data_IF_940596752788
#
_entry.id   IF_940596752788
#
_cell.length_a   1.000
_cell.length_b   1.000
_cell.length_c   1.000
_cell.angle_alpha   90.00
_cell.angle_beta   90.00
_cell.angle_gamma   90.00
#
_symmetry.space_group_name_H-M   'P 1'
#
loop_
_entity.id
_entity.type
_entity.pdbx_description
1 polymer ?
#
# COMPACT_ATOMS: atom_id res chain seq x y z
N UNK A 1 44.60 35.82 24.55
CA UNK A 1 43.39 36.21 23.46
C UNK A 1 43.06 34.24 23.24
N UNK A 2 42.15 34.43 23.42
CA UNK A 2 41.55 32.98 23.09
C UNK A 2 40.41 32.95 22.18
N UNK A 3 40.51 33.05 20.70
CA UNK A 3 39.38 33.19 20.03
C UNK A 3 38.57 31.80 20.07
N UNK A 4 37.17 32.16 20.32
CA UNK A 4 35.73 31.32 20.16
C UNK A 4 35.81 31.14 19.21
N UNK A 5 35.63 29.87 18.53
CA UNK A 5 34.87 29.72 16.69
C UNK A 5 33.89 29.29 17.20
N UNK A 6 32.72 29.98 17.53
CA UNK A 6 31.04 29.53 17.20
C UNK A 6 30.67 29.08 16.11
N UNK A 7 30.63 27.25 16.27
CA UNK A 7 29.77 26.35 15.29
C UNK A 7 28.45 26.83 15.27
N UNK A 8 27.89 27.24 14.09
CA UNK A 8 26.67 27.55 13.94
C UNK A 8 26.03 26.71 13.03
N UNK A 9 25.25 25.70 13.62
CA UNK A 9 24.81 24.82 13.34
C UNK A 9 23.43 25.15 12.48
N UNK A 10 23.89 25.22 11.04
CA UNK A 10 22.22 25.23 10.39
C UNK A 10 21.32 23.87 10.31
N UNK A 11 20.38 24.00 11.02
CA UNK A 11 19.31 23.20 11.25
C UNK A 11 18.50 23.24 9.95
N UNK A 12 18.89 22.45 8.92
CA UNK A 12 17.51 22.38 7.93
C UNK A 12 16.62 21.66 7.74
N UNK A 13 15.90 22.69 8.24
CA UNK A 13 14.05 21.75 8.18
C UNK A 13 13.72 21.49 6.96
N UNK A 14 13.98 20.33 6.26
CA UNK A 14 12.96 20.32 5.60
C UNK A 14 12.12 20.11 5.49
N UNK A 15 11.10 21.36 5.22
CA UNK A 15 9.63 21.89 5.34
C UNK A 15 8.91 20.17 3.84
N UNK A 16 8.57 19.10 4.19
CA UNK A 16 7.99 18.45 3.72
C UNK A 16 7.00 19.26 2.97
N UNK A 17 6.41 18.96 1.81
CA UNK A 17 5.13 19.64 1.26
C UNK A 17 3.69 18.72 1.96
N UNK A 18 2.97 19.71 2.03
CA UNK A 18 1.70 19.53 1.99
C UNK A 18 1.37 19.72 0.90
N UNK A 19 0.58 18.38 0.76
CA UNK A 19 -0.24 18.15 -0.63
C UNK A 19 -1.77 17.89 -0.77
N UNK A 20 -2.34 19.30 -1.95
CA UNK A 20 -3.72 18.28 -2.05
C UNK A 20 -3.94 17.14 -2.59
N UNK A 21 -5.09 16.86 -1.84
CA UNK A 21 -5.51 15.24 -1.87
C UNK A 21 -7.14 15.66 -2.46
N UNK A 22 -7.88 16.77 -3.07
CA UNK A 22 -8.24 16.67 -2.93
C UNK A 22 -9.12 16.47 -3.90
N UNK A 23 -8.65 15.31 -5.36
CA UNK A 23 -9.53 14.65 -6.28
C UNK A 23 -8.77 13.41 -6.30
N UNK A 24 -9.13 12.52 -5.15
CA UNK A 24 -8.86 10.99 -4.95
C UNK A 24 -9.12 10.17 -6.46
N UNK A 25 -7.90 9.69 -7.00
CA UNK A 25 -7.75 8.73 -8.09
C UNK A 25 -6.99 9.66 -9.13
N UNK A 26 -6.79 10.42 -9.03
CA UNK A 26 -6.06 11.08 -9.76
C UNK A 26 -4.65 11.25 -9.70
N UNK A 27 -3.95 10.58 -8.81
CA UNK A 27 -2.42 10.09 -8.78
C UNK A 27 -2.78 8.95 -7.77
N UNK A 28 -3.04 7.40 -8.07
CA UNK A 28 -2.94 6.52 -7.22
C UNK A 28 -1.74 5.85 -7.20
N UNK A 29 -1.39 5.27 -5.70
CA UNK A 29 -0.25 4.90 -5.60
C UNK A 29 -0.02 3.67 -6.82
N UNK A 30 0.43 3.26 -7.75
CA UNK A 30 1.25 2.38 -8.31
C UNK A 30 2.19 1.16 -7.72
N UNK A 31 2.67 1.26 -6.31
CA UNK A 31 3.61 0.08 -6.00
C UNK A 31 3.04 -0.54 -5.52
N UNK A 32 3.59 -1.66 -4.83
CA UNK A 32 2.92 -2.66 -3.57
C UNK A 32 2.90 -1.23 -1.92
N UNK A 33 1.52 -2.18 -1.59
CA UNK A 33 1.06 -1.63 -0.19
C UNK A 33 2.66 -1.59 0.68
N UNK A 34 3.44 -2.82 0.59
CA UNK A 34 4.05 -3.30 1.30
C UNK A 34 5.54 -2.25 1.20
N UNK A 35 5.76 -2.32 -0.35
CA UNK A 35 6.99 -1.17 -0.52
C UNK A 35 6.99 -0.01 0.14
N UNK A 36 5.99 0.54 -0.02
CA UNK A 36 5.60 1.97 1.25
C UNK A 36 5.52 1.58 2.31
N UNK A 37 5.53 0.67 3.29
CA UNK A 37 5.85 0.39 4.34
C UNK A 37 7.35 0.21 4.60
N UNK A 38 8.25 -0.09 3.93
CA UNK A 38 9.74 -0.37 3.97
C UNK A 38 9.98 1.33 3.47
N UNK A 39 9.84 1.84 3.06
CA UNK A 39 9.98 3.39 3.43
C UNK A 39 9.74 4.10 4.88
N UNK A 40 8.97 3.47 5.64
CA UNK A 40 8.27 3.70 6.99
C UNK A 40 9.88 3.47 7.69
N UNK A 41 11.00 3.88 7.53
CA UNK A 41 12.25 3.55 8.09
C UNK A 41 12.42 3.53 9.90
N UNK A 42 11.26 4.79 10.40
CA UNK A 42 10.93 4.61 11.85
C UNK A 42 10.32 3.60 12.26
N UNK A 43 9.53 2.78 11.72
CA UNK A 43 8.74 2.17 12.30
C UNK A 43 9.47 0.83 12.66
N UNK A 44 9.54 0.23 13.83
CA UNK A 44 10.70 -1.09 13.86
C UNK A 44 10.15 -2.31 13.13
N UNK A 45 11.12 -2.97 12.41
CA UNK A 45 11.34 -4.15 11.71
C UNK A 45 9.93 -5.33 11.76
N UNK A 46 10.16 -5.55 13.17
CA UNK A 46 9.17 -6.62 13.63
C UNK A 46 7.70 -5.96 13.05
N UNK A 47 7.26 -4.94 13.37
CA UNK A 47 5.67 -4.01 13.41
C UNK A 47 5.96 -3.84 12.04
N UNK A 48 6.89 -3.52 11.32
CA UNK A 48 6.72 -3.60 9.66
C UNK A 48 6.38 -4.74 8.93
N UNK A 49 7.31 -5.88 9.50
CA UNK A 49 6.84 -7.26 8.59
C UNK A 49 5.84 -7.63 9.06
N UNK A 50 4.93 -7.58 10.07
CA UNK A 50 3.13 -7.61 10.26
C UNK A 50 2.38 -7.17 9.58
N UNK A 51 2.92 -5.57 9.21
CA UNK A 51 2.01 -4.41 8.59
C UNK A 51 1.92 -5.61 7.38
N UNK A 52 3.13 -5.71 6.81
CA UNK A 52 3.42 -5.91 5.28
C UNK A 52 2.36 -7.41 5.01
N UNK A 53 3.01 -8.23 5.62
CA UNK A 53 1.76 -9.59 5.68
C UNK A 53 -0.01 -9.41 6.01
N UNK A 54 -0.62 -8.09 7.14
CA UNK A 54 -1.73 -8.02 7.15
C UNK A 54 -2.46 -7.64 6.12
N UNK A 55 -1.36 -6.31 5.39
CA UNK A 55 -1.69 -6.15 4.26
C UNK A 55 -2.06 -6.68 2.70
N UNK A 56 -0.84 -7.74 2.47
CA UNK A 56 -0.88 -8.46 1.91
C UNK A 56 -2.42 -9.56 1.86
N UNK A 57 -2.45 -9.86 2.69
CA UNK A 57 -3.89 -11.00 3.57
C UNK A 57 -4.68 -10.21 3.45
N UNK A 58 -5.19 -8.77 3.19
CA UNK A 58 -5.86 -7.61 3.65
C UNK A 58 -6.74 -8.13 5.15
N UNK A 59 -6.04 -8.53 6.10
CA UNK A 59 -6.56 -8.41 7.54
C UNK A 59 -6.79 -6.95 8.35
N UNK A 60 -7.29 -6.46 7.35
CA UNK A 60 -7.71 -4.80 8.42
C UNK A 60 -8.44 -4.47 9.76
N UNK A 61 -7.77 -4.04 10.45
CA UNK A 61 -8.76 -3.93 12.08
C UNK A 61 -9.71 -3.32 11.91
N UNK A 62 -10.20 -2.11 10.20
CA UNK A 62 -11.00 -1.49 10.40
C UNK A 62 -11.72 -0.95 8.98
N UNK A 63 -12.49 -0.97 8.94
CA UNK A 63 -13.32 -0.17 7.86
C UNK A 63 -13.74 1.30 8.24
N UNK A 64 -13.23 2.31 7.27
CA UNK A 64 -13.41 3.59 7.32
C UNK A 64 -13.95 3.96 6.16
N UNK A 65 -14.35 5.33 6.92
CA UNK A 65 -14.93 6.33 5.84
C UNK A 65 -14.41 7.37 6.13
N UNK A 66 -13.93 8.29 4.98
CA UNK A 66 -12.50 8.92 5.05
C UNK A 66 -13.59 10.14 4.87
N UNK A 67 -13.90 11.28 5.29
CA UNK A 67 -14.74 12.58 4.78
C UNK A 67 -13.76 13.75 4.87
N UNK A 68 -14.47 15.02 4.61
CA UNK A 68 -12.88 16.12 4.39
C UNK A 68 -12.49 16.50 5.85
N UNK A 69 -13.37 16.19 6.93
CA UNK A 69 -12.76 16.71 8.08
C UNK A 69 -12.19 15.54 9.14
N UNK A 70 -13.03 14.60 8.93
CA UNK A 70 -12.72 13.26 9.55
C UNK A 70 -12.16 12.07 9.03
N UNK A 71 -12.18 10.92 10.37
CA UNK A 71 -12.08 9.59 9.40
C UNK A 71 -12.55 8.85 10.65
N UNK A 72 -14.36 8.31 9.71
CA UNK A 72 -15.11 8.09 10.53
C UNK A 72 -14.98 6.28 10.43
N UNK A 73 -14.70 5.03 11.91
CA UNK A 73 -14.63 3.90 11.38
C UNK A 73 -15.19 3.45 13.18
N UNK A 74 -14.44 1.86 13.06
CA UNK A 74 -15.03 1.39 14.72
C UNK A 74 -14.42 1.98 15.98
N UNK A 75 -12.71 2.64 15.48
CA UNK A 75 -12.38 2.97 16.06
C UNK A 75 -12.25 5.43 16.40
N UNK A 76 -11.73 5.63 17.07
CA UNK A 76 -11.49 7.22 16.95
C UNK A 76 -10.22 7.16 16.45
N UNK A 77 -10.11 8.00 15.19
CA UNK A 77 -8.81 8.21 14.62
C UNK A 77 -8.78 9.80 14.73
N UNK A 78 -7.67 10.17 14.55
CA UNK A 78 -6.70 11.59 14.09
C UNK A 78 -7.11 12.00 12.70
N UNK A 79 -7.71 12.99 12.38
CA UNK A 79 -8.48 13.64 10.76
C UNK A 79 -6.90 13.72 10.32
N UNK A 80 -6.03 14.15 10.73
CA UNK A 80 -4.51 14.51 10.31
C UNK A 80 -3.71 13.11 9.25
N UNK A 81 -4.09 12.68 8.33
CA UNK A 81 -3.16 11.63 7.36
C UNK A 81 -1.98 12.39 6.84
N UNK A 82 -0.83 11.74 7.68
CA UNK A 82 0.32 11.74 7.70
C UNK A 82 1.40 10.68 6.00
N UNK A 83 2.65 11.60 5.77
CA UNK A 83 3.50 10.40 4.84
C UNK A 83 3.12 9.64 3.77
N UNK A 84 1.59 10.22 2.93
CA UNK A 84 1.06 9.70 1.98
C UNK A 84 1.87 9.14 0.83
N UNK A 85 1.87 8.04 0.32
CA UNK A 85 2.77 7.51 -0.39
C UNK A 85 1.48 7.50 -1.51
N UNK A 86 1.71 7.68 -2.88
CA UNK A 86 0.86 7.65 -4.62
C UNK A 86 1.76 7.72 -5.45
N UNK A 87 0.91 8.04 -6.39
CA UNK A 87 1.59 7.29 -8.07
C UNK A 87 2.77 6.47 -7.76
N UNK A 88 3.99 6.89 -8.56
CA UNK A 88 5.15 6.07 -9.18
C UNK A 88 6.34 6.49 -7.94
N UNK A 89 5.75 6.43 -6.58
CA UNK A 89 6.64 6.72 -5.69
C UNK A 89 6.97 7.96 -4.54
N UNK A 90 6.15 8.52 -4.95
CA UNK A 90 5.84 10.06 -4.28
C UNK A 90 5.56 10.05 -2.95
N UNK A 91 6.04 10.43 -1.62
CA UNK A 91 5.80 10.99 -0.66
C UNK A 91 4.98 12.45 0.08
N UNK A 92 3.71 12.92 0.28
CA UNK A 92 3.65 13.97 1.59
C UNK A 92 3.92 13.91 2.35
N UNK A 93 4.44 14.72 3.32
CA UNK A 93 4.21 14.58 5.08
C UNK A 93 3.07 15.01 5.51
N UNK A 94 1.76 15.36 4.49
CA UNK A 94 0.55 15.86 5.06
C UNK A 94 -0.16 16.23 3.51
N UNK A 95 -1.70 15.31 3.77
CA UNK A 95 -2.26 15.55 2.46
C UNK A 95 -3.61 16.70 3.31
N UNK A 96 -3.95 17.56 2.45
CA UNK A 96 -5.27 18.60 2.84
C UNK A 96 -6.42 18.03 1.88
N UNK A 97 -8.03 18.41 2.39
CA UNK A 97 -8.88 17.60 1.76
C UNK A 97 -10.15 18.90 1.77
N UNK A 98 -9.31 19.87 1.76
CA UNK A 98 -10.17 20.84 1.89
C UNK A 98 -11.40 21.08 1.05
N UNK A 99 -11.22 20.61 -0.23
CA UNK A 99 -12.13 21.53 -1.59
C UNK A 99 -12.88 20.07 -1.61
N UNK A 100 -12.84 19.33 -1.15
CA UNK A 100 -13.54 17.99 -0.95
C UNK A 100 -15.15 18.52 -0.39
N UNK A 101 -16.48 17.66 -0.56
CA UNK A 101 -17.64 18.29 -0.71
C UNK A 101 -18.19 17.60 0.68
N UNK A 102 -19.03 18.22 1.73
CA UNK A 102 -19.35 18.28 2.76
C UNK A 102 -19.58 16.43 3.09
N UNK A 103 -20.72 16.16 1.83
CA UNK A 103 -21.11 14.99 1.22
C UNK A 103 -20.18 13.96 0.52
N UNK A 104 -18.71 14.29 0.81
CA UNK A 104 -18.31 13.22 -0.33
C UNK A 104 -17.07 12.58 0.94
N UNK A 105 -17.38 11.19 0.79
CA UNK A 105 -17.16 10.21 1.45
C UNK A 105 -15.92 9.22 0.78
N UNK A 106 -14.51 8.86 1.57
CA UNK A 106 -14.00 7.78 0.37
C UNK A 106 -13.87 6.24 1.45
N UNK A 107 -14.22 5.43 1.14
CA UNK A 107 -13.81 4.03 1.88
C UNK A 107 -12.59 3.72 1.67
N UNK A 108 -11.87 3.17 2.94
CA UNK A 108 -10.25 2.94 3.26
C UNK A 108 -10.22 1.43 3.96
N UNK A 109 -9.10 0.96 4.54
CA UNK A 109 -8.97 0.18 5.28
C UNK A 109 -7.72 0.74 6.27
N UNK A 110 -7.84 0.49 7.65
CA UNK A 110 -6.83 0.48 8.35
C UNK A 110 -6.08 -0.72 9.17
N UNK A 111 -4.91 -0.47 9.36
CA UNK A 111 -4.58 -1.79 9.53
C UNK A 111 -3.37 -1.05 10.90
N UNK A 112 -3.67 -1.79 12.15
CA UNK A 112 -2.62 -1.34 13.19
C UNK A 112 -1.71 -2.44 13.91
N UNK A 113 -0.87 -2.42 13.83
CA UNK A 113 0.27 -3.00 15.25
C UNK A 113 1.11 -2.29 15.78
N UNK A 114 0.61 -2.21 17.31
CA UNK A 114 0.93 -1.66 18.18
C UNK A 114 0.86 0.17 18.11
N UNK A 115 1.51 1.10 18.51
CA UNK A 115 0.92 2.25 17.74
C UNK A 115 0.87 2.89 16.33
N UNK A 116 1.22 1.80 15.53
CA UNK A 116 1.30 1.82 14.25
C UNK A 116 0.22 1.79 13.16
N UNK A 117 -0.50 3.18 13.13
CA UNK A 117 -1.85 2.59 12.27
C UNK A 117 -1.68 3.26 10.63
N UNK A 118 -1.75 2.10 9.88
CA UNK A 118 -1.52 2.36 8.30
C UNK A 118 -3.09 2.61 7.39
N UNK A 119 -3.31 3.61 6.89
CA UNK A 119 -4.72 3.95 5.98
C UNK A 119 -4.14 3.72 4.73
N UNK A 120 -5.33 2.67 4.31
CA UNK A 120 -5.02 2.51 2.79
C UNK A 120 -6.59 2.86 2.05
N UNK A 121 -7.10 3.54 1.45
CA UNK A 121 -7.79 3.90 0.52
C UNK A 121 -8.36 3.17 -0.54
N UNK A 122 -9.73 2.45 -0.71
CA UNK A 122 -10.04 1.56 -1.78
C UNK A 122 -10.00 2.09 -3.39
N UNK A 123 -10.18 3.55 -3.25
CA UNK A 123 -10.11 4.11 -4.73
C UNK A 123 -8.48 4.11 -5.51
N UNK A 124 -7.78 5.10 -4.22
CA UNK A 124 -6.36 5.82 -4.92
C UNK A 124 -5.40 4.19 -4.85
N UNK A 125 -5.42 3.56 -3.98
CA UNK A 125 -4.32 2.33 -3.25
C UNK A 125 -3.93 3.37 -2.46
N UNK A 126 -3.41 4.92 -2.20
CA UNK A 126 -2.62 5.58 -1.47
C UNK A 126 -2.51 5.27 0.29
N UNK A 127 -0.95 4.76 0.49
CA UNK A 127 -0.53 4.54 1.45
C UNK A 127 -0.19 5.26 2.64
N UNK A 128 -0.59 5.39 3.59
CA UNK A 128 -0.55 6.50 4.86
C UNK A 128 -0.34 6.21 6.18
N UNK A 129 -0.42 7.42 6.91
CA UNK A 129 -0.03 7.05 8.34
C UNK A 129 -1.79 7.81 9.30
N UNK A 130 -2.21 7.56 9.82
CA UNK A 130 -2.63 7.78 10.72
C UNK A 130 -2.62 7.74 12.28
N UNK A 131 -3.22 8.38 13.05
CA UNK A 131 -3.51 7.95 14.28
C UNK A 131 -4.41 7.79 15.08
N UNK A 132 -4.46 6.80 16.03
CA UNK A 132 -5.67 5.97 16.66
C UNK A 132 -5.80 7.68 18.04
N UNK A 133 -6.99 7.76 18.17
CA UNK A 133 -6.81 8.79 19.75
C UNK A 133 -6.82 7.71 20.81
N UNK A 134 -6.25 8.50 21.94
CA UNK A 134 -5.98 8.33 23.08
C UNK A 134 -7.07 7.64 23.80
N UNK A 135 -8.29 7.61 23.86
CA UNK A 135 -9.47 6.54 24.06
C UNK A 135 -9.62 5.72 23.32
N UNK A 136 -9.19 5.21 22.29
CA UNK A 136 -8.67 4.21 21.45
C UNK A 136 -7.70 3.20 21.26
N UNK A 137 -6.82 3.95 21.82
CA UNK A 137 -5.69 3.38 21.55
C UNK A 137 -5.86 2.47 22.87
N UNK A 138 -6.14 3.29 24.51
CA UNK A 138 -6.39 2.51 25.64
C UNK A 138 -6.97 1.51 25.92
N UNK A 139 -8.31 1.48 24.81
CA UNK A 139 -8.99 0.45 24.70
C UNK A 139 -8.38 -1.09 23.68
N UNK A 140 -7.35 -0.90 23.40
CA UNK A 140 -6.69 -1.96 22.86
C UNK A 140 -5.70 -1.94 23.22
N UNK A 141 -5.72 -1.63 24.22
CA UNK A 141 -3.87 -2.16 25.82
C UNK A 141 -4.93 -2.39 26.82
N UNK A 142 -5.77 -2.13 27.19
CA UNK A 142 -6.72 -2.79 28.09
C UNK A 142 -7.47 -4.22 27.63
N UNK A 143 -7.18 -4.58 26.78
CA UNK A 143 -7.38 -6.10 26.52
C UNK A 143 -7.17 -7.03 27.52
N UNK A 144 -7.33 -7.38 28.68
CA UNK A 144 -6.30 -8.54 29.10
C UNK A 144 -5.51 -9.72 28.51
N UNK A 145 -4.66 -9.81 28.43
CA UNK A 145 -3.86 -11.10 28.13
C UNK A 145 -4.56 -12.04 28.92
N UNK A 146 -5.00 -13.70 28.67
CA UNK A 146 -5.13 -14.28 29.20
C UNK A 146 -4.42 -14.40 30.79
N UNK A 147 -4.58 -13.89 31.74
CA UNK A 147 -4.67 -14.67 32.97
C UNK A 147 -4.34 -16.03 33.46
N UNK A 148 -3.12 -16.02 32.84
CA UNK A 148 -2.46 -17.86 33.31
C UNK A 148 -2.47 -17.68 34.75
N UNK A 149 -3.49 -18.55 35.12
CA UNK A 149 -4.01 -18.93 36.58
C UNK A 149 -2.06 -18.97 37.28
N UNK A 150 -1.64 -18.11 37.78
CA UNK A 150 -0.49 -18.63 38.64
C UNK A 150 -1.09 -19.20 40.04
N UNK A 151 -1.11 -20.34 40.71
CA UNK A 151 -0.78 -20.92 41.84
C UNK A 151 -1.48 -22.46 41.69
N UNK A 152 -0.40 -23.22 41.97
CA UNK A 152 -0.28 -24.19 42.20
C UNK A 152 1.15 -24.65 42.77
N UNK A 153 1.59 -25.42 44.27
CA UNK A 153 2.84 -25.38 44.42
C UNK A 153 3.46 -26.12 43.81
N UNK A 154 4.78 -25.92 43.82
CA UNK A 154 5.98 -26.91 43.53
C UNK A 154 6.09 -28.39 44.27
N UNK A 155 5.36 -29.55 44.20
CA UNK A 155 5.47 -30.78 44.39
C UNK A 155 5.21 -31.73 43.56
N UNK A 156 6.62 -32.28 43.01
CA UNK A 156 6.73 -33.68 42.25
C UNK A 156 6.87 -33.85 40.54
N UNK A 157 7.30 -34.60 39.97
CA UNK A 157 7.45 -34.92 38.73
C UNK A 157 6.24 -34.70 38.34
N UNK A 158 5.46 -34.45 37.26
CA UNK A 158 3.84 -34.41 36.44
C UNK A 158 3.85 -35.54 35.58
N UNK A 159 3.40 -36.51 35.91
CA UNK A 159 2.86 -37.49 35.21
C UNK A 159 2.13 -37.15 34.22
N UNK A 160 1.55 -37.54 32.96
CA UNK A 160 1.55 -37.35 31.48
C UNK A 160 -0.64 -37.18 32.06
N UNK A 161 -0.86 -38.03 33.02
CA UNK A 161 -2.43 -38.61 32.90
C UNK A 161 -3.31 -37.06 33.53
N UNK A 162 -2.05 -35.93 34.26
CA UNK A 162 -2.50 -34.58 34.64
C UNK A 162 -2.53 -33.53 33.89
N UNK A 163 -2.57 -33.66 32.43
CA UNK A 163 -2.88 -32.67 31.51
C UNK A 163 -4.10 -31.93 30.71
N UNK A 164 -5.08 -32.65 32.22
CA UNK A 164 -6.26 -31.92 31.96
C UNK A 164 -7.25 -32.36 29.85
N UNK A 165 -6.85 -33.00 29.56
CA UNK A 165 -6.87 -34.06 27.85
C UNK A 165 -8.14 -34.40 28.23
N UNK A 166 -8.80 -34.89 29.04
CA UNK A 166 -10.06 -35.92 28.94
C UNK A 166 -11.29 -34.75 29.37
N UNK A 167 -12.35 -34.32 28.56
CA UNK A 167 -13.87 -33.90 28.58
C UNK A 167 -13.16 -32.26 28.20
N UNK A 168 -12.63 -32.41 27.10
CA UNK A 168 -13.64 -31.39 26.11
C UNK A 168 -14.92 -31.41 25.94
N UNK A 169 -15.65 -30.70 25.81
CA UNK A 169 -16.79 -30.99 25.81
C UNK A 169 -17.15 -31.41 23.85
N UNK A 170 -17.56 -32.00 23.96
CA UNK A 170 -18.03 -32.84 22.48
C UNK A 170 -18.76 -31.37 21.71
N UNK A 171 -18.24 -30.68 20.71
CA UNK A 171 -19.03 -29.51 20.01
C UNK A 171 -19.61 -30.54 19.24
N UNK A 172 -20.91 -30.24 19.18
CA UNK A 172 -21.79 -30.34 18.06
C UNK A 172 -21.46 -29.82 17.22
N UNK A 173 -21.17 -30.62 15.94
CA UNK A 173 -20.31 -30.30 14.86
C UNK A 173 -21.54 -30.10 13.79
N UNK A 174 -21.80 -28.81 13.55
CA UNK A 174 -22.93 -28.41 12.93
C UNK A 174 -22.41 -29.67 11.84
N UNK A 175 -23.90 -30.62 11.63
CA UNK A 175 -23.27 -31.44 10.22
C UNK A 175 -23.31 -30.23 8.81
N UNK A 176 -21.53 -30.72 8.29
CA UNK A 176 -21.21 -30.00 6.91
C UNK A 176 -22.22 -29.46 5.76
N UNK A 177 -23.17 -30.74 5.90
CA UNK A 177 -24.58 -30.43 4.90
C UNK A 177 -25.53 -28.90 4.62
N UNK A 178 -25.65 -28.31 5.62
CA UNK A 178 -26.30 -27.50 5.90
C UNK A 178 -25.94 -25.87 5.81
N UNK A 179 -24.68 -25.81 5.21
CA UNK A 179 -24.46 -24.45 4.56
C UNK A 179 -23.86 -24.75 3.40
N UNK A 180 -24.74 -25.32 2.38
CA UNK A 180 -24.69 -24.55 0.78
C UNK A 180 -25.04 -23.69 0.82
N UNK A 181 -23.23 -22.68 0.68
CA UNK A 181 -23.86 -21.43 -0.26
C UNK A 181 -23.90 -20.89 -1.42
N UNK A 182 -24.98 -21.12 -2.11
CA UNK A 182 -25.25 -21.67 -3.35
C UNK A 182 -24.42 -20.56 -4.52
N UNK A 183 -24.08 -19.54 -3.78
CA UNK A 183 -23.56 -18.36 -4.68
C UNK A 183 -21.42 -18.84 -4.68
N UNK A 184 -20.78 -19.24 -3.81
CA UNK A 184 -19.82 -19.49 -3.57
C UNK A 184 -19.40 -21.34 -4.02
N UNK A 185 -20.67 -21.89 -4.40
CA UNK A 185 -20.30 -23.35 -5.02
C UNK A 185 -20.29 -22.77 -6.99
N UNK A 186 -21.19 -21.40 -7.11
CA UNK A 186 -21.03 -20.82 -8.61
C UNK A 186 -20.13 -20.89 -8.79
N UNK A 187 -19.41 -19.96 -8.02
CA UNK A 187 -17.76 -19.28 -8.60
C UNK A 187 -16.82 -19.97 -8.64
N UNK A 188 -16.66 -21.09 -7.60
CA UNK A 188 -16.06 -22.16 -7.95
C UNK A 188 -16.25 -23.17 -9.36
N UNK A 189 -17.39 -23.58 -9.59
CA UNK A 189 -17.61 -24.07 -10.28
C UNK A 189 -17.68 -23.32 -11.94
N UNK A 190 -17.93 -22.03 -12.22
CA UNK A 190 -17.33 -21.64 -13.07
C UNK A 190 -16.16 -21.41 -13.60
N UNK A 191 -14.70 -21.24 -12.55
CA UNK A 191 -13.76 -20.87 -12.08
C UNK A 191 -13.58 -22.57 -12.58
N UNK A 192 -13.82 -23.54 -12.61
CA UNK A 192 -13.26 -25.10 -13.09
C UNK A 192 -13.70 -25.23 -14.66
N UNK A 193 -15.05 -25.01 -14.61
CA UNK A 193 -15.62 -24.78 -16.32
C UNK A 193 -14.72 -23.98 -17.13
N UNK A 194 -14.15 -22.95 -16.74
CA UNK A 194 -13.64 -21.87 -17.68
C UNK A 194 -12.14 -22.73 -17.49
N UNK A 195 -11.29 -23.52 -16.59
CA UNK A 195 -10.34 -24.06 -16.73
C UNK A 195 -10.47 -25.53 -17.27
N UNK A 196 -11.51 -25.67 -17.20
CA UNK A 196 -11.69 -27.65 -18.11
C UNK A 196 -11.47 -26.88 -19.67
N UNK A 197 -12.42 -25.93 -20.32
CA UNK A 197 -12.23 -25.24 -21.39
C UNK A 197 -10.74 -25.07 -21.84
N UNK A 198 -10.11 -24.40 -21.05
CA UNK A 198 -9.06 -23.73 -21.50
C UNK A 198 -8.11 -25.31 -21.54
N UNK A 199 -8.15 -26.22 -20.73
CA UNK A 199 -7.35 -27.46 -20.72
C UNK A 199 -7.67 -28.04 -22.57
N UNK A 200 -9.14 -27.75 -22.83
CA UNK A 200 -9.40 -28.27 -23.79
C UNK A 200 -9.14 -27.82 -25.34
N UNK A 201 -8.88 -26.88 -24.82
CA UNK A 201 -7.77 -25.46 -26.20
C UNK A 201 -6.64 -26.19 -26.19
N UNK A 202 -6.10 -26.10 -25.17
CA UNK A 202 -4.47 -26.51 -25.67
C UNK A 202 -3.88 -27.87 -25.32
N UNK A 203 -2.79 -27.67 -26.23
CA UNK A 203 -2.27 -29.24 -26.40
C UNK A 203 -1.68 -29.65 -25.19
N UNK A 204 -1.13 -30.79 -25.15
CA UNK A 204 -1.07 -31.61 -23.98
C UNK A 204 0.78 -30.91 -24.20
N UNK A 205 1.69 -30.23 -25.29
CA UNK A 205 2.58 -30.34 -24.80
C UNK A 205 2.93 -28.57 -24.30
N UNK A 206 1.58 -27.62 -24.84
CA UNK A 206 1.95 -26.62 -24.50
C UNK A 206 1.38 -26.60 -23.06
N UNK A 207 0.59 -27.47 -22.09
CA UNK A 207 -0.05 -27.67 -20.89
C UNK A 207 1.51 -27.77 -20.33
N UNK A 208 1.92 -29.13 -20.47
CA UNK A 208 3.14 -29.10 -20.06
C UNK A 208 4.20 -28.04 -19.83
N UNK A 209 4.47 -27.50 -21.02
CA UNK A 209 5.19 -26.06 -21.13
C UNK A 209 5.19 -25.14 -19.97
N UNK A 210 3.09 -24.97 -19.82
CA UNK A 210 3.42 -24.04 -18.80
C UNK A 210 2.87 -24.72 -17.78
N UNK A 211 2.91 -25.66 -17.53
CA UNK A 211 3.57 -26.40 -15.69
C UNK A 211 4.63 -26.04 -15.39
N UNK A 212 5.86 -25.98 -16.86
CA UNK A 212 7.19 -25.84 -15.96
C UNK A 212 7.43 -24.53 -16.08
N UNK A 213 6.78 -23.39 -16.78
CA UNK A 213 6.74 -21.86 -16.25
C UNK A 213 6.66 -21.59 -14.98
N UNK A 214 5.42 -22.15 -14.44
CA UNK A 214 4.99 -22.14 -12.90
C UNK A 214 5.72 -22.62 -12.04
N UNK A 215 6.83 -23.57 -12.40
CA UNK A 215 7.58 -24.31 -11.62
C UNK A 215 8.91 -23.73 -10.70
N UNK A 216 9.25 -22.65 -12.54
CA UNK A 216 10.05 -21.78 -12.57
C UNK A 216 9.95 -20.31 -11.90
N UNK A 217 8.74 -20.07 -11.45
CA UNK A 217 8.40 -18.74 -11.20
C UNK A 217 8.02 -17.67 -11.91
N UNK A 218 8.20 -18.00 -13.32
CA UNK A 218 8.15 -16.96 -14.74
C UNK A 218 6.37 -16.72 -14.88
N UNK A 219 5.63 -16.31 -14.06
CA UNK A 219 4.32 -15.42 -14.54
C UNK A 219 4.47 -13.93 -14.17
N UNK A 220 5.16 -13.14 -15.45
CA UNK A 220 4.26 -11.67 -15.45
C UNK A 220 2.98 -11.63 -15.90
N UNK A 221 2.68 -11.02 -15.58
CA UNK A 221 0.78 -11.00 -15.53
C UNK A 221 0.75 -10.19 -16.74
N UNK A 222 0.84 -10.91 -18.13
CA UNK A 222 0.33 -10.53 -19.22
C UNK A 222 -1.03 -10.81 -19.55
N UNK A 223 -2.21 -9.84 -19.08
CA UNK A 223 -3.66 -10.10 -19.19
C UNK A 223 -3.99 -10.93 -20.85
N UNK A 224 -4.51 -11.93 -20.59
CA UNK A 224 -6.11 -11.98 -21.59
C UNK A 224 -6.11 -11.09 -22.62
N UNK A 225 -5.20 -10.68 -23.95
CA UNK A 225 -5.55 -10.27 -24.89
C UNK A 225 -4.43 -10.16 -25.80
N UNK A 226 -4.23 -11.00 -27.41
CA UNK A 226 -3.36 -10.59 -28.09
C UNK A 226 -2.86 -12.35 -28.29
N UNK A 227 -4.20 -12.74 -29.35
CA UNK A 227 -3.80 -13.33 -30.53
C UNK A 227 -2.93 -12.90 -32.00
N UNK A 228 -1.90 -12.94 -31.64
CA UNK A 228 -1.47 -12.25 -33.10
C UNK A 228 -0.15 -12.93 -33.36
N UNK A 229 0.43 -13.62 -34.66
CA UNK A 229 1.28 -14.23 -34.51
C UNK A 229 2.69 -13.78 -34.73
N UNK A 230 3.38 -14.60 -34.63
CA UNK A 230 4.96 -13.82 -34.00
C UNK A 230 6.13 -13.68 -34.93
N UNK A 231 6.42 -13.05 -35.82
CA UNK A 231 7.66 -12.41 -36.38
C UNK A 231 7.19 -10.91 -36.77
N UNK A 232 7.77 -10.35 -36.34
CA UNK A 232 8.70 -8.81 -36.28
C UNK A 232 10.01 -8.87 -35.70
N UNK A 233 11.05 -8.45 -36.20
CA UNK A 233 12.56 -8.04 -35.66
C UNK A 233 12.55 -7.24 -34.94
N UNK A 234 13.31 -7.74 -33.75
CA UNK A 234 13.91 -6.24 -32.59
C UNK A 234 14.25 -5.05 -33.05
N UNK A 235 13.39 -3.93 -33.50
CA UNK A 235 13.32 -2.69 -32.83
C UNK A 235 13.05 -2.05 -31.94
N UNK A 236 14.07 -1.35 -30.95
CA UNK A 236 14.01 -0.86 -29.56
C UNK A 236 12.91 0.03 -30.01
N UNK A 237 11.84 0.28 -29.06
CA UNK A 237 11.10 1.19 -28.96
C UNK A 237 11.90 2.77 -28.90
N UNK A 238 11.38 3.19 -30.59
CA UNK A 238 11.94 4.65 -30.26
C UNK A 238 11.48 5.69 -29.08
N UNK A 239 11.93 5.55 -28.07
CA UNK A 239 11.18 6.61 -26.68
C UNK A 239 11.74 8.33 -27.38
N UNK A 240 10.54 8.46 -28.24
CA UNK A 240 10.18 10.11 -27.81
C UNK A 240 10.53 10.58 -26.65
N UNK A 241 11.94 11.12 -26.32
CA UNK A 241 12.12 12.28 -25.26
C UNK A 241 11.28 13.22 -25.09
N UNK A 242 10.58 13.36 -24.45
CA UNK A 242 9.18 14.38 -24.07
C UNK A 242 10.00 15.11 -23.17
N UNK A 243 10.61 16.42 -24.01
CA UNK A 243 11.53 17.71 -23.46
C UNK A 243 10.72 17.71 -22.52
N UNK A 244 11.49 17.57 -20.77
CA UNK A 244 11.15 18.13 -19.54
C UNK A 244 10.70 19.48 -19.39
N UNK A 245 10.07 20.43 -18.65
CA UNK A 245 9.97 21.66 -18.85
C UNK A 245 11.47 22.56 -18.87
N UNK A 246 12.64 22.01 -17.91
CA UNK A 246 13.44 23.09 -18.10
C UNK A 246 14.37 22.58 -19.65
N UNK A 247 14.06 22.18 -20.10
CA UNK A 247 14.72 22.05 -21.73
C UNK A 247 13.81 23.55 -22.44
N UNK A 248 12.52 23.23 -22.32
CA UNK A 248 11.91 24.99 -22.98
C UNK A 248 12.61 26.17 -22.31
N UNK A 249 12.71 25.81 -21.13
CA UNK A 249 13.33 26.99 -20.91
C UNK A 249 15.04 27.72 -21.21
N UNK A 250 15.35 26.80 -21.41
CA UNK A 250 16.97 26.71 -21.79
C UNK A 250 17.21 26.88 -23.00
N UNK A 251 16.19 26.72 -24.09
CA UNK A 251 15.61 27.44 -25.50
C UNK A 251 15.47 28.56 -25.51
N UNK A 252 14.44 28.98 -24.47
CA UNK A 252 13.97 30.06 -24.68
C UNK A 252 14.81 31.24 -24.31
N UNK A 253 15.64 30.90 -23.44
CA UNK A 253 16.87 31.86 -22.72
C UNK A 253 18.05 32.29 -24.00
N UNK A 254 18.50 30.73 -24.60
CA UNK A 254 19.14 31.08 -25.64
C UNK A 254 19.21 32.11 -26.69
N UNK A 255 17.41 31.67 -27.25
CA UNK A 255 16.51 32.55 -28.39
C UNK A 255 16.80 33.89 -27.74
N UNK A 256 16.61 34.15 -26.42
CA UNK A 256 16.33 35.64 -25.81
C UNK A 256 17.41 36.43 -26.08
N UNK A 257 18.58 35.43 -26.03
CA UNK A 257 20.10 36.09 -25.60
C UNK A 257 20.52 36.15 -27.50
N UNK A 258 20.43 35.65 -28.46
CA UNK A 258 20.36 35.50 -29.33
C UNK A 258 19.66 37.32 -30.14
N UNK A 259 18.36 37.55 -29.87
CA UNK A 259 17.78 38.26 -30.43
C UNK A 259 18.12 39.57 -29.37
N UNK A 260 18.64 39.58 -28.13
CA UNK A 260 19.27 40.42 -27.70
C UNK A 260 20.61 41.35 -28.18
N UNK A 261 21.25 40.37 -28.65
CA UNK A 261 22.65 40.44 -29.19
C UNK A 261 22.72 40.76 -30.71
N UNK A 262 21.54 40.41 -31.49
CA UNK A 262 20.80 41.05 -32.72
C UNK A 262 20.64 42.63 -32.59
N UNK A 263 19.85 43.14 -31.57
CA UNK A 263 19.18 44.34 -31.43
C UNK A 263 20.39 45.20 -31.05
N UNK A 264 21.09 44.69 -29.87
CA UNK A 264 22.07 45.61 -29.46
C UNK A 264 23.36 45.72 -31.02
N UNK A 265 23.14 45.10 -32.19
CA UNK A 265 24.32 45.34 -33.16
C UNK A 265 23.69 46.39 -34.17
N UNK A 266 22.41 46.19 -34.40
CA UNK A 266 21.21 46.94 -34.90
C UNK A 266 21.14 48.77 -34.29
N UNK A 267 21.79 48.89 -32.94
CA UNK A 267 21.39 50.27 -32.57
C UNK A 267 22.63 50.45 -32.79
N UNK A 268 24.24 50.01 -32.78
CA UNK A 268 25.40 50.36 -33.04
C UNK A 268 25.53 50.76 -34.79
N UNK A 269 24.77 50.06 -35.38
CA UNK A 269 25.34 50.53 -36.54
C UNK A 269 24.36 51.63 -37.28
N UNK A 270 23.92 52.40 -36.28
CA UNK A 270 23.18 54.06 -36.66
C UNK A 270 23.65 54.79 -36.58
#
# INVERSE_FOLDING_TARGET
MPLLLAVTLAAATSVQPACSWDNPGHNPYTGTAAAAIDRYTDIPEAVRSTLKRRLQEHLSDDKVSITRDNIAGKYQYDPVIRDMHFGKQSVCASVTRDKWSENRAEPAAVYCVEQHCILVPRICGNVSRINRTAAAAAATAAAPAPAGKQGRDMEGPVEFADLGLADAPQRDDPALDELKHPDRQSGNQRTLDQLAQISELMTEEELAEAADKVRVGSFGTRGLNGFGPADEELLPPQVSAVPEADTWAMLLAGLGLVGWAARRRAKAGK
#
